data_IF_008340874644
#
_entry.id   IF_008340874644
#
_cell.length_a   1.000
_cell.length_b   1.000
_cell.length_c   1.000
_cell.angle_alpha   90.00
_cell.angle_beta   90.00
_cell.angle_gamma   90.00
#
_symmetry.space_group_name_H-M   'P 1'
#
loop_
_entity.id
_entity.type
_entity.pdbx_description
1 polymer ?
#
# COMPACT_ATOMS: atom_id res chain seq x y z
N UNK A 1 10.85 7.36 12.13
CA UNK A 1 9.32 7.55 11.20
C UNK A 1 8.52 7.05 11.98
N UNK A 2 7.49 7.77 11.82
CA UNK A 2 6.03 7.65 12.09
C UNK A 2 5.85 5.96 12.38
N UNK A 3 5.65 5.05 13.19
CA UNK A 3 5.55 3.76 13.14
C UNK A 3 4.01 3.45 12.11
N UNK A 4 4.27 2.22 11.34
CA UNK A 4 3.15 1.79 10.56
C UNK A 4 3.04 0.32 10.40
N UNK A 5 1.85 -0.29 9.71
CA UNK A 5 2.68 -1.36 8.73
C UNK A 5 1.26 -1.18 7.69
N UNK A 6 1.99 -1.97 6.62
CA UNK A 6 1.31 -2.13 5.56
C UNK A 6 1.64 -3.03 4.32
N UNK A 7 0.93 -3.83 3.72
CA UNK A 7 1.10 -5.14 3.11
C UNK A 7 0.56 -5.15 1.79
N UNK A 8 1.10 -5.68 0.43
CA UNK A 8 0.54 -5.33 -0.90
C UNK A 8 1.15 -7.49 -1.41
N UNK A 9 0.03 -7.86 -1.68
CA UNK A 9 0.64 -9.39 -2.68
C UNK A 9 -0.59 -9.36 -3.79
N UNK A 10 0.11 -9.34 -4.74
CA UNK A 10 -0.78 -10.23 -6.08
C UNK A 10 -1.08 -11.57 -6.18
N UNK A 11 -2.26 -11.28 -6.43
CA UNK A 11 -3.07 -12.53 -6.59
C UNK A 11 -3.62 -12.98 -8.12
N UNK A 12 -4.45 -14.07 -8.45
CA UNK A 12 -4.89 -14.62 -9.49
C UNK A 12 -6.08 -13.32 -10.01
N UNK A 13 -5.73 -12.28 -10.94
CA UNK A 13 -7.00 -11.65 -11.30
C UNK A 13 -6.53 -10.13 -10.51
N UNK A 14 -5.75 -9.53 -10.01
CA UNK A 14 -5.40 -8.81 -9.20
C UNK A 14 -4.60 -8.70 -7.68
N UNK A 15 -4.47 -7.33 -7.14
CA UNK A 15 -4.00 -6.52 -6.14
C UNK A 15 -4.46 -6.74 -4.97
N UNK A 16 -4.17 -7.29 -3.32
CA UNK A 16 -4.37 -6.90 -2.39
C UNK A 16 -3.70 -5.78 -1.52
N UNK A 17 -4.41 -4.89 -1.19
CA UNK A 17 -3.35 -3.97 -0.07
C UNK A 17 -4.37 -3.93 1.45
N UNK A 18 -3.37 -4.23 2.74
CA UNK A 18 -3.65 -3.97 3.32
C UNK A 18 -2.79 -3.25 4.25
N UNK A 19 -3.19 -2.49 5.39
CA UNK A 19 -2.65 -1.47 6.41
C UNK A 19 -3.73 -1.80 8.08
N UNK A 20 -2.71 -1.25 8.94
CA UNK A 20 -3.18 -0.81 10.09
C UNK A 20 -3.44 0.58 10.16
N UNK A 21 -4.66 0.66 11.51
CA UNK A 21 -5.04 2.51 11.32
C UNK A 21 -4.72 3.09 12.41
N UNK A 22 -3.17 2.42 13.32
CA UNK A 22 -3.06 3.27 14.30
C UNK A 22 -2.00 4.51 14.31
N UNK A 23 -2.11 5.91 14.67
CA UNK A 23 -1.16 6.77 14.90
C UNK A 23 -0.60 6.82 16.16
N UNK A 24 0.77 7.11 16.20
CA UNK A 24 1.29 6.46 17.73
C UNK A 24 2.37 7.89 17.25
N UNK A 25 2.71 8.66 18.61
CA UNK A 25 4.10 9.21 18.51
C UNK A 25 4.71 9.07 19.88
N UNK A 26 5.46 8.26 19.51
CA UNK A 26 6.40 7.28 20.92
C UNK A 26 5.41 6.99 21.55
N UNK A 27 5.11 7.11 23.05
CA UNK A 27 4.25 6.20 23.75
C UNK A 27 2.78 6.72 23.54
N UNK A 28 2.65 7.47 22.84
CA UNK A 28 1.51 8.50 22.68
C UNK A 28 0.59 8.34 21.51
N UNK A 29 -1.00 7.67 21.98
CA UNK A 29 -1.70 7.22 20.69
C UNK A 29 -2.48 8.12 20.38
N UNK A 30 -2.44 8.67 18.89
CA UNK A 30 -2.79 9.99 18.49
C UNK A 30 -4.43 9.88 17.44
N UNK A 31 -4.30 8.61 17.04
CA UNK A 31 -5.28 8.20 16.01
C UNK A 31 -5.30 6.53 15.85
N UNK A 32 -7.11 6.02 15.73
CA UNK A 32 -7.09 4.65 15.96
C UNK A 32 -8.05 4.45 14.40
N UNK A 33 -7.79 5.29 13.79
CA UNK A 33 -8.87 5.68 12.33
C UNK A 33 -8.12 6.00 11.22
N UNK A 34 -6.91 6.38 11.27
CA UNK A 34 -6.41 6.60 9.68
C UNK A 34 -6.41 5.66 8.58
N UNK A 35 -6.92 6.32 7.49
CA UNK A 35 -6.44 5.39 6.56
C UNK A 35 -5.08 5.41 5.76
N UNK A 36 -4.83 4.37 5.66
CA UNK A 36 -3.43 4.31 4.85
C UNK A 36 -3.19 3.80 3.79
N UNK A 37 -4.50 3.21 3.51
CA UNK A 37 -4.89 2.23 2.03
C UNK A 37 -5.57 3.48 0.77
N UNK A 38 -5.13 3.68 -0.22
CA UNK A 38 -5.34 4.85 -1.19
C UNK A 38 -6.19 3.99 -2.97
N UNK A 39 -7.13 4.25 -3.30
CA UNK A 39 -7.22 3.77 -4.50
C UNK A 39 -6.83 5.39 -5.43
N UNK A 40 -6.11 5.45 -6.11
CA UNK A 40 -5.08 6.36 -7.13
C UNK A 40 -6.12 6.57 -8.51
N UNK A 41 -6.56 5.11 -8.94
CA UNK A 41 -7.18 5.35 -10.38
C UNK A 41 -8.46 4.08 -9.57
N UNK A 42 -8.90 3.76 -10.97
CA UNK A 42 -10.18 2.42 -10.46
C UNK A 42 -9.26 1.21 -10.80
N UNK A 43 -8.06 0.74 -11.38
CA UNK A 43 -7.34 0.07 -11.54
C UNK A 43 -5.81 -0.35 -11.16
N UNK A 44 -5.87 1.20 -10.01
CA UNK A 44 -4.43 1.29 -9.30
C UNK A 44 -4.56 1.60 -7.96
N UNK A 45 -3.81 1.19 -6.95
CA UNK A 45 -3.99 1.07 -5.58
C UNK A 45 -3.12 1.63 -4.80
N UNK A 46 -3.15 1.97 -3.59
CA UNK A 46 -1.59 2.28 -2.70
C UNK A 46 -2.04 1.88 -1.76
N UNK A 47 -0.77 1.60 -1.10
CA UNK A 47 -0.77 1.52 0.77
C UNK A 47 0.31 2.32 1.11
N UNK A 48 0.66 3.19 2.35
CA UNK A 48 1.52 3.56 2.42
C UNK A 48 1.97 3.38 4.27
N UNK A 49 3.23 3.57 4.19
CA UNK A 49 3.72 3.39 5.96
C UNK A 49 4.28 4.82 5.72
N UNK A 50 4.82 5.80 7.14
CA UNK A 50 5.22 6.75 7.59
C UNK A 50 4.56 8.13 7.85
N UNK A 51 5.09 9.07 7.84
CA UNK A 51 4.35 10.32 8.25
C UNK A 51 2.67 10.49 7.40
N UNK A 52 2.13 10.74 7.77
CA UNK A 52 0.26 10.71 7.21
C UNK A 52 0.41 11.92 6.41
N UNK A 53 1.00 13.07 6.70
CA UNK A 53 0.43 14.01 5.75
C UNK A 53 1.81 13.93 4.53
N UNK A 54 2.83 13.10 4.44
CA UNK A 54 3.73 12.67 3.10
C UNK A 54 2.49 11.82 2.32
N UNK A 55 2.22 10.92 2.65
CA UNK A 55 1.24 9.60 2.12
C UNK A 55 -0.01 10.46 1.85
N UNK A 56 -0.55 11.55 2.27
CA UNK A 56 -1.79 11.92 1.80
C UNK A 56 -1.87 13.02 0.40
N UNK A 57 -0.59 13.99 0.69
CA UNK A 57 0.16 14.54 0.05
C UNK A 57 0.09 13.91 -1.43
N UNK A 58 1.08 12.93 -1.11
CA UNK A 58 1.58 12.23 -2.73
C UNK A 58 0.57 11.27 -3.15
N UNK A 59 -0.31 10.61 -2.53
CA UNK A 59 -1.36 9.79 -3.09
C UNK A 59 -2.49 10.81 -3.49
N UNK A 60 -2.92 11.98 -3.03
CA UNK A 60 -3.53 12.88 -3.55
C UNK A 60 -3.25 13.48 -4.98
N UNK A 61 -1.90 14.32 -5.20
CA UNK A 61 -1.45 14.56 -6.45
C UNK A 61 -1.07 13.89 -7.22
N UNK A 62 -0.61 12.17 -6.98
CA UNK A 62 -0.65 11.43 -7.71
C UNK A 62 -2.45 11.02 -8.25
N UNK A 63 -2.69 10.72 -7.93
CA UNK A 63 -4.46 10.48 -8.23
C UNK A 63 -5.12 11.20 -9.05
N UNK A 64 -4.57 12.85 -8.71
CA UNK A 64 -4.66 14.06 -9.87
C UNK A 64 -4.30 13.76 -11.07
N UNK A 65 -2.71 13.51 -10.96
CA UNK A 65 -1.76 13.61 -12.54
C UNK A 65 -2.35 12.86 -13.00
N UNK A 66 -2.77 10.94 -12.37
CA UNK A 66 -3.24 9.81 -13.18
C UNK A 66 -4.62 9.97 -14.39
N UNK A 67 -5.41 11.13 -13.47
CA UNK A 67 -6.43 11.37 -13.83
C UNK A 67 -6.54 12.25 -15.33
N UNK A 68 -5.50 13.05 -14.94
CA UNK A 68 -5.01 13.87 -16.35
C UNK A 68 -4.45 13.45 -17.42
N UNK A 69 -3.77 12.19 -17.08
CA UNK A 69 -2.78 11.43 -17.92
C UNK A 69 -4.19 10.54 -18.24
N UNK A 70 -5.05 10.29 -17.92
CA UNK A 70 -5.98 9.18 -18.02
C UNK A 70 -7.08 9.93 -19.46
N UNK A 71 -6.90 11.22 -18.90
CA UNK A 71 -7.77 11.93 -20.32
C UNK A 71 -7.15 12.56 -21.39
N UNK A 72 -6.22 12.90 -20.95
CA UNK A 72 -5.24 12.83 -22.79
C UNK A 72 -4.72 11.44 -23.19
N UNK A 73 -4.88 10.73 -22.78
CA UNK A 73 -4.31 8.94 -23.75
C UNK A 73 -5.38 8.26 -24.05
N UNK A 74 -6.81 9.02 -23.24
CA UNK A 74 -8.19 8.18 -23.59
C UNK A 74 -7.73 6.40 -23.28
N UNK A 75 -7.32 6.15 -22.57
CA UNK A 75 -7.02 4.62 -21.63
C UNK A 75 -6.96 4.71 -20.52
N UNK A 76 -6.53 3.74 -19.40
CA UNK A 76 -6.18 3.33 -18.26
C UNK A 76 -4.92 3.96 -17.82
N UNK A 77 -4.36 4.41 -17.06
CA UNK A 77 -2.99 4.20 -16.54
C UNK A 77 -2.78 3.43 -16.33
N UNK A 78 -1.62 2.54 -16.50
CA UNK A 78 -1.13 0.95 -15.89
C UNK A 78 -0.13 1.55 -14.53
N UNK A 79 -0.06 0.35 -13.66
CA UNK A 79 0.43 0.64 -12.64
C UNK A 79 2.14 0.90 -12.64
N UNK A 80 2.43 0.75 -13.45
CA UNK A 80 3.87 1.01 -13.85
C UNK A 80 4.21 2.26 -13.60
N UNK A 81 3.31 2.89 -14.78
CA UNK A 81 3.30 4.64 -14.85
C UNK A 81 2.83 5.34 -14.02
N UNK A 82 1.77 4.55 -13.11
CA UNK A 82 1.37 5.55 -11.77
C UNK A 82 2.32 5.23 -10.25
N UNK A 83 3.47 4.32 -10.38
CA UNK A 83 4.76 4.02 -9.79
C UNK A 83 5.88 4.85 -10.21
N UNK A 84 6.49 5.33 -11.71
CA UNK A 84 6.96 5.90 -12.31
C UNK A 84 6.78 7.14 -11.69
N UNK A 85 5.86 7.87 -12.22
CA UNK A 85 5.00 9.51 -11.56
C UNK A 85 5.62 9.48 -9.97
N UNK A 86 5.19 8.23 -9.27
CA UNK A 86 5.54 8.82 -7.73
C UNK A 86 6.73 8.74 -7.38
N UNK A 87 7.95 7.80 -8.28
CA UNK A 87 9.07 8.10 -7.97
C UNK A 87 9.17 9.06 -8.23
N UNK A 88 9.27 9.80 -9.85
CA UNK A 88 9.94 11.25 -9.93
C UNK A 88 9.72 12.13 -9.09
N UNK A 89 7.88 12.14 -8.29
CA UNK A 89 8.04 13.10 -7.83
C UNK A 89 8.65 13.17 -6.11
N UNK A 90 8.92 11.52 -5.75
CA UNK A 90 9.65 11.70 -4.66
C UNK A 90 11.25 12.00 -4.75
N UNK A 91 11.60 11.60 -5.58
CA UNK A 91 13.06 11.69 -6.31
C UNK A 91 13.39 13.36 -6.09
N UNK A 92 12.71 14.14 -6.82
CA UNK A 92 12.67 15.38 -7.07
C UNK A 92 12.94 16.23 -5.62
N UNK A 93 12.18 15.27 -4.77
CA UNK A 93 12.00 15.97 -3.00
C UNK A 93 13.44 14.86 -2.16
N UNK A 94 14.32 14.65 -2.94
CA UNK A 94 15.32 13.78 -2.20
C UNK A 94 16.51 14.59 -1.42
N UNK A 95 16.65 15.55 -1.69
CA UNK A 95 17.33 16.11 -0.45
C UNK A 95 16.06 17.02 0.69
N UNK A 96 14.96 16.78 0.39
CA UNK A 96 14.13 16.91 1.69
C UNK A 96 12.85 15.73 1.55
N UNK A 97 12.86 14.58 1.82
CA UNK A 97 12.27 13.36 1.29
C UNK A 97 10.77 13.47 1.92
N UNK A 98 9.72 12.90 1.35
CA UNK A 98 8.69 12.47 1.52
C UNK A 98 9.02 11.28 3.06
N UNK A 99 8.52 11.28 3.99
CA UNK A 99 8.95 9.98 5.00
C UNK A 99 7.66 9.44 5.08
N UNK A 100 7.82 8.64 4.11
CA UNK A 100 6.76 7.78 3.23
C UNK A 100 7.48 6.90 2.66
N UNK A 101 7.03 5.21 2.98
CA UNK A 101 7.37 4.14 2.07
C UNK A 101 5.98 3.61 1.41
N UNK A 102 6.14 3.48 0.36
CA UNK A 102 4.94 3.21 -0.84
C UNK A 102 4.75 1.87 -1.71
N UNK A 103 3.69 0.94 -1.29
CA UNK A 103 3.37 -0.10 -2.16
C UNK A 103 2.61 0.15 -2.70
N UNK A 104 2.64 0.09 -4.22
CA UNK A 104 1.89 0.84 -5.53
C UNK A 104 1.26 -0.44 -6.12
N UNK A 105 -0.30 -0.76 -7.10
CA UNK A 105 -0.04 -1.84 -8.30
C UNK A 105 -1.18 -2.27 -8.73
N UNK A 106 -1.45 -2.56 -8.76
CA UNK A 106 -2.63 -2.78 -9.90
C UNK A 106 -3.16 -3.81 -10.92
N UNK A 107 -4.12 -3.81 -11.78
CA UNK A 107 -4.59 -4.29 -13.02
C UNK A 107 -5.30 -3.49 -13.98
N UNK A 108 -4.16 -3.63 -15.24
CA UNK A 108 -4.82 -3.14 -16.97
C UNK A 108 -4.59 -4.14 -17.45
N UNK A 109 -3.56 -4.60 -17.77
CA UNK A 109 -3.29 -6.09 -18.29
C UNK A 109 -3.13 -6.96 -17.98
N UNK A 110 -2.20 -7.33 -16.57
CA UNK A 110 -2.17 -8.24 -15.55
C UNK A 110 -1.73 -7.52 -14.06
N UNK A 111 -1.98 -8.00 -13.10
CA UNK A 111 -1.89 -8.01 -11.75
C UNK A 111 -0.07 -7.74 -11.61
N UNK A 112 0.68 -6.31 -11.30
CA UNK A 112 1.68 -5.48 -11.13
C UNK A 112 1.74 -5.09 -9.74
N UNK A 113 2.66 -4.88 -8.96
CA UNK A 113 2.74 -4.37 -7.43
C UNK A 113 4.47 -3.87 -7.87
N UNK A 114 4.27 -3.10 -7.34
CA UNK A 114 6.20 -2.09 -7.10
C UNK A 114 5.78 -1.77 -5.49
N UNK A 115 7.28 -1.57 -5.12
CA UNK A 115 7.74 -0.87 -3.75
C UNK A 115 8.54 0.36 -3.77
N UNK A 116 8.38 1.19 -3.29
CA UNK A 116 9.28 2.70 -3.78
C UNK A 116 9.30 2.76 -2.13
N UNK A 117 10.69 3.23 -1.97
CA UNK A 117 11.28 4.06 -0.62
C UNK A 117 11.25 5.54 -0.97
N UNK A 118 11.23 6.15 0.10
CA UNK A 118 11.34 7.79 0.27
C UNK A 118 12.02 8.66 -0.64
N UNK A 119 13.11 7.43 -1.17
CA UNK A 119 14.17 8.37 -2.30
C UNK A 119 13.33 8.05 -3.90
N UNK A 120 12.34 7.12 -3.78
CA UNK A 120 11.76 7.29 -5.00
C UNK A 120 12.13 5.78 -5.88
N UNK A 121 13.01 5.12 -5.49
CA UNK A 121 13.67 3.63 -6.07
C UNK A 121 12.16 3.01 -6.21
N UNK A 122 11.80 2.23 -7.21
CA UNK A 122 11.15 1.45 -7.53
C UNK A 122 11.56 0.02 -7.91
N UNK A 123 11.05 -1.02 -7.01
CA UNK A 123 11.24 -2.26 -6.61
C UNK A 123 10.04 -2.98 -7.31
N UNK A 124 9.60 -4.15 -8.30
CA UNK A 124 8.75 -4.94 -8.57
C UNK A 124 8.90 -5.91 -8.02
N UNK A 125 7.82 -6.67 -7.21
CA UNK A 125 7.29 -7.50 -6.02
C UNK A 125 6.37 -8.28 -6.18
N UNK A 126 6.18 -9.10 -5.80
CA UNK A 126 4.50 -10.30 -6.31
C UNK A 126 4.14 -9.94 -4.57
N UNK A 127 4.76 -9.58 -3.56
CA UNK A 127 4.17 -9.19 -2.23
C UNK A 127 5.40 -8.42 -1.43
N UNK A 128 4.95 -7.58 -0.59
CA UNK A 128 5.56 -6.56 0.05
C UNK A 128 5.10 -6.14 1.10
N UNK A 129 6.52 -5.88 2.57
CA UNK A 129 5.87 -5.36 3.79
C UNK A 129 6.27 -4.00 3.65
N UNK A 130 5.76 -2.79 3.90
CA UNK A 130 6.72 -1.45 4.53
C UNK A 130 6.29 -1.12 6.24
N UNK A 131 6.83 -0.52 6.60
CA UNK A 131 6.54 0.39 7.53
C UNK A 131 7.50 -0.45 9.09
N UNK A 132 7.45 -0.33 10.21
CA UNK A 132 8.13 -0.17 11.13
C UNK A 132 7.96 -1.89 11.83
N UNK A 133 6.34 -2.54 11.11
CA UNK A 133 5.90 -3.85 11.32
C UNK A 133 6.45 -4.93 10.54
N UNK A 134 6.96 -4.27 9.11
CA UNK A 134 7.03 -5.45 7.85
C UNK A 134 8.10 -5.93 8.29
N UNK A 135 8.93 -6.24 9.04
CA UNK A 135 9.73 -7.72 9.45
C UNK A 135 9.01 -9.10 9.54
N UNK A 136 8.10 -7.99 10.79
CA UNK A 136 6.81 -9.35 11.43
C UNK A 136 5.58 -9.38 10.21
N UNK A 137 5.71 -8.92 9.21
CA UNK A 137 4.38 -9.12 7.95
C UNK A 137 5.17 -10.20 7.51
N UNK A 138 6.36 -9.85 6.79
CA UNK A 138 6.99 -10.20 6.12
C UNK A 138 7.67 -12.31 6.76
N UNK A 139 7.51 -11.96 7.71
CA UNK A 139 7.06 -13.20 8.58
C UNK A 139 6.26 -14.36 8.50
N UNK A 140 4.99 -13.58 7.98
CA UNK A 140 4.36 -14.25 7.92
C UNK A 140 3.88 -14.80 6.32
N UNK A 141 4.14 -13.90 5.66
CA UNK A 141 4.41 -13.93 4.07
C UNK A 141 4.88 -14.39 3.40
N UNK A 142 6.65 -14.85 3.81
CA UNK A 142 7.56 -15.25 2.94
C UNK A 142 6.99 -17.44 3.21
N UNK A 143 7.00 -17.86 4.29
CA UNK A 143 6.56 -18.97 4.37
C UNK A 143 4.91 -19.26 3.53
N UNK A 144 4.42 -18.76 3.87
CA UNK A 144 2.72 -18.80 3.42
C UNK A 144 2.14 -18.10 1.90
N UNK A 145 3.14 -16.94 1.15
CA UNK A 145 2.79 -16.80 -0.22
C UNK A 145 3.31 -17.90 -1.29
N UNK A 146 1.97 -18.06 -2.37
CA UNK A 146 2.37 -19.02 -3.51
C UNK A 146 1.86 -18.27 -4.59
N UNK A 147 2.42 -18.28 -5.80
CA UNK A 147 1.92 -17.34 -6.79
C UNK A 147 0.58 -17.79 -7.48
N UNK A 148 0.38 -17.11 -7.52
CA UNK A 148 -1.24 -17.50 -8.62
C UNK A 148 -2.32 -17.82 -7.35
N UNK A 149 -2.51 -17.17 -6.31
CA UNK A 149 -2.83 -17.71 -5.36
C UNK A 149 -4.58 -17.06 -5.59
N UNK A 150 -5.42 -17.45 -5.22
CA UNK A 150 -6.92 -16.82 -5.22
C UNK A 150 -7.23 -15.72 -4.53
N UNK A 151 -7.74 -14.83 -4.57
CA UNK A 151 -8.19 -13.25 -3.91
C UNK A 151 -8.88 -13.58 -2.49
N UNK A 152 -9.28 -14.88 -2.15
CA UNK A 152 -9.39 -15.08 -0.64
C UNK A 152 -8.28 -15.61 0.21
N UNK A 153 -7.59 -16.12 -0.75
CA UNK A 153 -6.55 -16.65 0.18
C UNK A 153 -5.41 -15.35 0.23
N UNK A 154 -5.20 -14.49 -0.81
CA UNK A 154 -4.69 -13.29 -0.78
C UNK A 154 -5.01 -12.37 0.43
N UNK A 155 -6.00 -11.99 0.44
CA UNK A 155 -6.90 -11.23 1.43
C UNK A 155 -6.54 -11.91 3.00
N UNK A 156 -6.56 -13.10 3.12
CA UNK A 156 -6.71 -14.11 4.52
C UNK A 156 -5.20 -13.74 5.08
N UNK A 157 -4.49 -14.00 3.64
CA UNK A 157 -2.83 -14.23 4.00
C UNK A 157 -2.26 -12.39 4.44
N UNK A 158 -2.77 -11.35 3.59
CA UNK A 158 -2.66 -10.27 4.17
C UNK A 158 -3.43 -9.61 5.11
N UNK A 159 -4.40 -9.86 5.64
CA UNK A 159 -5.22 -9.95 7.28
C UNK A 159 -4.05 -10.12 8.30
N UNK A 160 -3.50 -11.76 7.86
CA UNK A 160 -2.86 -12.31 8.95
C UNK A 160 -1.57 -11.70 9.19
N UNK A 161 -1.04 -10.97 8.23
CA UNK A 161 0.47 -10.70 8.23
C UNK A 161 0.21 -9.23 9.15
N UNK A 162 -0.58 -8.07 8.61
CA UNK A 162 -1.35 -7.16 9.84
C UNK A 162 -1.21 -7.53 11.08
N UNK A 163 -2.20 -8.64 11.07
CA UNK A 163 -2.31 -8.62 12.99
C UNK A 163 -0.69 -8.85 13.13
N UNK A 164 -0.47 -10.14 12.73
CA UNK A 164 0.78 -10.41 13.45
C UNK A 164 1.76 -9.67 13.78
N UNK A 165 2.11 -8.37 12.70
CA UNK A 165 2.55 -6.95 13.01
C UNK A 165 1.66 -6.26 14.05
N UNK A 166 0.68 -5.98 14.28
CA UNK A 166 0.29 -5.66 15.46
C UNK A 166 0.29 -6.04 16.89
N UNK A 167 0.71 -7.63 16.73
CA UNK A 167 0.85 -8.04 17.83
C UNK A 167 2.41 -7.62 18.78
N UNK A 168 3.64 -7.05 17.94
CA UNK A 168 4.14 -6.46 18.10
C UNK A 168 5.02 -5.69 18.01
N UNK A 169 4.56 -4.82 17.17
CA UNK A 169 4.66 -3.58 16.80
C UNK A 169 3.46 -2.67 17.43
N UNK A 170 4.85 -1.69 18.63
CA UNK A 170 4.09 -1.04 19.37
C UNK A 170 3.18 0.57 18.49
N UNK A 171 3.78 0.62 18.00
CA UNK A 171 2.99 1.46 16.66
C UNK A 171 1.85 1.18 15.81
N UNK A 172 1.84 -0.11 15.47
CA UNK A 172 0.71 -0.55 14.70
C UNK A 172 -0.31 -1.37 15.58
N UNK A 173 -1.82 -1.46 14.60
CA UNK A 173 -2.86 -1.43 15.67
C UNK A 173 -4.04 -1.09 15.40
N UNK A 174 -5.27 -1.28 16.17
CA UNK A 174 -6.42 -0.53 16.35
C UNK A 174 -7.81 -1.13 15.53
N UNK A 175 -6.81 -1.14 14.05
CA UNK A 175 -8.23 -1.70 13.00
C UNK A 175 -7.29 -1.95 11.50
N UNK A 176 -8.10 -2.61 10.90
CA UNK A 176 -7.31 -3.26 9.02
C UNK A 176 -7.97 -2.67 8.53
N UNK A 177 -7.53 -1.59 7.10
CA UNK A 177 -8.14 -1.56 6.02
C UNK A 177 -7.74 -2.49 5.00
N UNK A 178 -8.85 -3.01 4.13
CA UNK A 178 -8.02 -4.06 3.14
C UNK A 178 -8.54 -2.80 1.74
N UNK A 179 -8.02 -3.19 0.79
CA UNK A 179 -8.56 -2.51 -0.80
C UNK A 179 -7.96 -3.47 -1.45
N UNK A 180 -8.75 -4.12 -2.56
CA UNK A 180 -8.36 -5.28 -3.77
C UNK A 180 -8.95 -4.42 -4.66
N UNK A 181 -7.51 -4.49 -5.80
CA UNK A 181 -8.16 -3.88 -6.96
C UNK A 181 -8.47 -5.35 -8.14
N UNK A 182 -9.14 -5.29 -8.74
CA UNK A 182 -9.19 -6.23 -9.92
C UNK A 182 -9.85 -5.39 -11.33
N UNK A 183 -9.80 -6.37 -12.78
CA UNK A 183 -10.07 -6.10 -13.70
C UNK A 183 -11.50 -5.46 -13.41
N UNK A 184 -12.73 -5.68 -12.84
CA UNK A 184 -13.70 -5.52 -12.51
C UNK A 184 -13.82 -4.30 -11.94
N UNK A 185 -13.24 -3.92 -11.09
CA UNK A 185 -13.15 -2.71 -10.31
C UNK A 185 -12.38 -2.94 -8.76
N UNK A 186 -12.63 -1.49 -8.01
CA UNK A 186 -11.83 -1.40 -6.78
C UNK A 186 -12.77 -1.73 -5.89
N UNK A 187 -12.87 -3.08 -4.43
CA UNK A 187 -13.33 -3.28 -3.32
C UNK A 187 -12.49 -2.79 -2.15
N UNK A 188 -13.39 -2.04 -1.10
CA UNK A 188 -12.52 -1.66 0.25
C UNK A 188 -13.59 -1.98 1.11
N UNK A 189 -12.84 -2.58 2.44
CA UNK A 189 -13.49 -2.88 3.63
C UNK A 189 -12.71 -2.36 4.88
N UNK A 190 -13.14 -2.54 6.02
CA UNK A 190 -12.35 -1.87 6.86
C UNK A 190 -12.95 -2.88 7.94
N UNK A 191 -11.95 -3.77 9.20
CA UNK A 191 -12.06 -4.52 10.41
C UNK A 191 -11.51 -4.20 11.46
N UNK A 192 -11.96 -4.68 12.43
CA UNK A 192 -10.91 -4.40 14.00
C UNK A 192 -10.13 -5.07 13.85
N UNK A 193 -9.09 -5.01 14.26
CA UNK A 193 -8.33 -5.67 15.12
C UNK A 193 -8.13 -6.40 16.78
N UNK A 194 -8.99 -7.40 17.09
CA UNK A 194 -8.83 -7.99 18.16
C UNK A 194 -8.00 -8.50 18.46
#
# INVERSE_FOLDING_TARGET
LPGATAVGITFDGGVVFASEKRIAFGNFLVSKSTKKTFSITDKVGATCAGLVADMQILTLQISALAKIRKMDIKRDVPPNTVAKMMSNMMYERRYFPLLTQVIVGGVVDKPVMYTLDPLGSVLPDEYAAVGTGAEMALGVLDPQFKPNMSKDEAVTLAKHAIRSAALRDSASGDGLDVLIITKDGTEEFTENIK
#
